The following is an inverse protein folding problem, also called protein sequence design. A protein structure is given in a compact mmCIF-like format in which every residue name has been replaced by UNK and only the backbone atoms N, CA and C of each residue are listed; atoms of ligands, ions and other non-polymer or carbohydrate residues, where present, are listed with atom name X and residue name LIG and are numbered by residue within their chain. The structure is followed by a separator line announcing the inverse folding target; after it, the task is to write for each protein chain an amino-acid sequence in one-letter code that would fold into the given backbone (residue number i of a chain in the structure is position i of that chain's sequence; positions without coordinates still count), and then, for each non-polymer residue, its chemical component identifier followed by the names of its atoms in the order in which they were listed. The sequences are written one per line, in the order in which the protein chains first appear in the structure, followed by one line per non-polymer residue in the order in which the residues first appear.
data_IF_402091063849
#
_entry.id   IF_402091063849
#
_cell.length_a   1.000
_cell.length_b   1.000
_cell.length_c   1.000
_cell.angle_alpha   90.00
_cell.angle_beta   90.00
_cell.angle_gamma   90.00
#
_symmetry.space_group_name_H-M   'P 1'
#
loop_
_entity.id
_entity.type
_entity.pdbx_description
1 polymer ?
#
# COMPACT_ATOMS: atom_id res chain seq x y z
N UNK A 1 -3.98 -21.61 8.59
CA UNK A 1 -3.29 -20.53 8.25
C UNK A 1 -3.70 -19.69 8.70
N UNK A 2 -3.20 -18.71 9.77
CA UNK A 2 -3.13 -17.61 10.86
C UNK A 2 -3.74 -16.83 9.38
N UNK A 3 -4.68 -15.87 9.71
CA UNK A 3 -5.28 -14.94 8.55
C UNK A 3 -4.10 -13.19 9.05
N UNK A 4 -4.01 -13.31 10.38
CA UNK A 4 -3.63 -12.11 10.93
C UNK A 4 -1.67 -11.72 10.34
N UNK A 5 -1.23 -13.31 10.09
CA UNK A 5 -0.27 -13.65 9.92
C UNK A 5 0.16 -13.07 8.23
N UNK A 6 -0.55 -13.40 6.94
CA UNK A 6 -1.05 -12.91 6.00
C UNK A 6 -1.03 -12.04 5.82
N UNK A 7 -1.82 -11.29 6.43
CA UNK A 7 -2.09 -9.66 6.13
C UNK A 7 -0.96 -8.88 6.82
N UNK A 8 0.17 -9.06 7.86
CA UNK A 8 1.01 -8.68 7.73
C UNK A 8 2.43 -8.77 6.99
N UNK A 9 1.66 -9.76 6.24
CA UNK A 9 3.19 -9.89 5.18
C UNK A 9 3.14 -10.16 3.72
N UNK A 10 1.57 -9.26 3.18
CA UNK A 10 1.05 -8.62 2.60
C UNK A 10 1.17 -7.19 2.66
N UNK A 11 1.21 -6.56 3.51
CA UNK A 11 1.58 -5.49 4.06
C UNK A 11 2.77 -5.06 3.83
N UNK A 12 3.93 -6.08 4.39
CA UNK A 12 5.44 -6.22 4.11
C UNK A 12 5.95 -5.66 2.64
N UNK A 13 5.35 -7.05 1.52
CA UNK A 13 5.29 -6.68 0.10
C UNK A 13 4.86 -5.26 -0.38
N UNK A 14 3.86 -5.06 0.16
CA UNK A 14 3.12 -3.72 -0.10
C UNK A 14 4.15 -2.62 0.03
N UNK A 15 5.06 -2.22 1.40
CA UNK A 15 6.00 -1.34 2.23
C UNK A 15 7.23 -1.79 0.51
N UNK A 16 7.46 -2.47 0.31
CA UNK A 16 8.62 -3.30 -0.32
C UNK A 16 8.54 -2.54 -1.83
N UNK A 17 7.55 -2.49 -2.30
CA UNK A 17 6.93 -2.09 -3.74
C UNK A 17 6.87 -0.43 -3.01
N UNK A 18 6.53 0.07 -2.63
CA UNK A 18 6.73 1.48 -2.62
C UNK A 18 8.60 1.79 -2.14
N UNK A 19 9.34 1.26 -1.59
CA UNK A 19 10.34 1.41 -1.31
C UNK A 19 10.99 1.54 -2.86
N UNK A 20 10.37 -0.28 -3.86
CA UNK A 20 11.41 -0.21 -4.96
C UNK A 20 11.08 0.40 -5.90
N UNK A 21 9.95 1.06 -6.12
CA UNK A 21 8.91 1.89 -7.12
C UNK A 21 9.75 3.16 -6.89
N UNK A 22 10.77 3.43 -5.79
CA UNK A 22 11.07 5.05 -6.23
C UNK A 22 9.90 6.09 -6.06
N UNK A 23 8.73 5.86 -5.30
CA UNK A 23 7.98 7.11 -4.87
C UNK A 23 8.22 7.60 -3.46
N UNK A 24 9.14 6.72 -2.65
CA UNK A 24 9.64 7.01 -1.48
C UNK A 24 10.91 7.85 -1.53
N UNK A 25 11.09 9.15 -0.64
CA UNK A 25 12.27 10.02 -1.18
C UNK A 25 12.45 10.37 0.52
N UNK A 26 14.10 10.83 0.71
CA UNK A 26 14.17 11.45 1.56
C UNK A 26 14.34 10.34 2.68
N UNK A 27 13.45 11.28 3.93
CA UNK A 27 13.17 10.67 5.37
C UNK A 27 12.45 9.30 5.12
N UNK A 28 11.27 9.77 4.29
CA UNK A 28 10.41 8.24 4.02
C UNK A 28 10.47 7.21 3.42
N UNK A 29 11.91 6.81 2.78
CA UNK A 29 12.36 5.88 2.40
C UNK A 29 13.21 5.36 3.21
N UNK A 30 13.89 6.05 4.53
CA UNK A 30 14.54 5.90 5.34
C UNK A 30 13.89 4.96 6.20
N UNK A 31 12.76 5.74 7.06
CA UNK A 31 11.46 5.25 7.50
C UNK A 31 11.06 3.87 7.43
N UNK A 32 10.66 3.53 6.06
CA UNK A 32 9.89 2.57 5.17
C UNK A 32 11.41 1.39 5.69
N UNK A 33 12.75 1.64 5.37
CA UNK A 33 13.92 0.90 5.22
C UNK A 33 13.72 0.53 6.52
N UNK A 34 13.69 1.42 7.31
CA UNK A 34 14.08 0.62 8.86
C UNK A 34 12.87 -0.12 9.57
N UNK A 35 11.33 -0.07 9.19
CA UNK A 35 10.31 -0.42 9.32
C UNK A 35 10.52 -2.24 8.84
N UNK A 36 10.90 -2.08 7.39
CA UNK A 36 11.45 -3.46 6.93
C UNK A 36 12.28 -4.01 7.50
N UNK A 37 13.23 -3.54 7.81
CA UNK A 37 14.19 -3.54 8.68
C UNK A 37 14.54 -5.09 10.20
N UNK A 38 13.71 -4.01 10.62
CA UNK A 38 13.29 -3.82 12.49
C UNK A 38 12.22 -3.64 12.76
N UNK A 39 11.12 -3.75 12.03
CA UNK A 39 9.59 -3.62 12.53
C UNK A 39 9.86 -2.00 12.69
N UNK A 40 8.09 -1.52 13.61
CA UNK A 40 7.56 -0.67 13.84
C UNK A 40 8.25 0.01 15.46
N UNK A 41 8.57 -0.93 16.42
CA UNK A 41 9.16 -1.01 17.45
C UNK A 41 10.18 0.04 17.56
N UNK A 42 10.83 -0.08 16.78
CA UNK A 42 12.11 1.24 16.75
C UNK A 42 11.66 2.58 16.13
N UNK A 43 10.80 2.49 15.73
CA UNK A 43 10.42 4.14 15.41
C UNK A 43 9.92 4.87 16.43
N UNK A 44 10.63 6.34 16.19
CA UNK A 44 10.80 7.65 17.09
C UNK A 44 9.07 8.27 17.07
N UNK A 45 8.91 9.01 18.02
CA UNK A 45 7.22 9.58 17.71
C UNK A 45 7.86 10.45 16.74
N UNK A 46 8.74 10.81 16.19
CA UNK A 46 8.65 11.77 14.84
C UNK A 46 8.24 11.04 13.88
N UNK A 47 9.27 9.65 13.64
CA UNK A 47 9.19 8.66 12.26
C UNK A 47 7.90 7.88 12.34
N UNK A 48 7.28 8.03 13.57
CA UNK A 48 6.35 7.45 13.43
C UNK A 48 5.16 8.54 12.42
N UNK A 49 5.44 9.77 13.06
CA UNK A 49 4.19 10.78 12.41
C UNK A 49 4.48 10.57 10.76
N UNK A 50 6.01 10.45 10.49
CA UNK A 50 6.35 10.89 9.05
C UNK A 50 5.46 8.94 8.33
N UNK A 51 5.68 8.01 8.96
CA UNK A 51 4.97 6.66 8.38
C UNK A 51 4.19 6.79 8.28
N UNK A 52 3.00 7.10 9.36
CA UNK A 52 1.69 7.31 8.81
C UNK A 52 1.28 8.19 8.03
N UNK A 53 1.75 9.73 7.71
CA UNK A 53 1.74 10.32 6.65
C UNK A 53 2.12 9.56 4.86
N UNK A 54 3.10 8.99 5.08
CA UNK A 54 3.46 7.99 4.01
C UNK A 54 2.54 7.01 3.64
N UNK A 55 1.79 6.51 5.05
CA UNK A 55 0.95 4.92 4.48
C UNK A 55 -0.31 5.84 3.72
N UNK A 56 -0.80 7.22 4.69
CA UNK A 56 -2.33 7.98 4.56
C UNK A 56 -2.21 8.51 3.15
N UNK A 57 -0.58 8.71 2.17
CA UNK A 57 -0.57 9.43 1.09
C UNK A 57 -0.38 8.40 0.02
N UNK A 58 0.03 6.85 0.42
CA UNK A 58 -0.07 5.56 -0.63
C UNK A 58 -0.95 4.54 -0.44
N UNK A 59 -2.03 4.80 0.67
CA UNK A 59 -3.74 3.76 0.42
C UNK A 59 -4.59 4.39 0.18
N UNK A 60 -5.49 3.69 -0.90
CA UNK A 60 -6.56 3.95 -1.05
C UNK A 60 -7.29 2.66 -0.54
N UNK A 61 -8.12 3.14 0.45
CA UNK A 61 -9.14 2.42 1.52
C UNK A 61 -9.71 1.16 0.84
N UNK A 62 -10.62 2.05 -0.03
CA UNK A 62 -11.62 1.68 -0.73
C UNK A 62 -12.10 1.70 -2.02
N UNK A 63 -11.75 1.09 -2.76
CA UNK A 63 -12.53 0.86 -4.27
C UNK A 63 -13.45 2.12 -4.66
N UNK A 64 -12.65 3.04 -5.44
CA UNK A 64 -13.52 4.01 -5.74
C UNK A 64 -15.21 3.75 -6.37
N UNK A 65 -14.87 2.60 -7.73
CA UNK A 65 -16.49 2.06 -7.91
C UNK A 65 -17.20 1.21 -6.77
N UNK A 66 -16.98 0.36 -6.34
CA UNK A 66 -18.02 -0.27 -5.48
C UNK A 66 -17.76 -0.41 -4.17
N UNK A 67 -16.88 0.36 -3.42
CA UNK A 67 -16.84 0.58 -1.92
C UNK A 67 -16.19 -0.17 -0.85
N UNK A 68 -15.63 -1.71 -1.55
CA UNK A 68 -15.32 -2.95 -0.94
C UNK A 68 -13.66 -2.20 -0.79
N UNK A 69 -12.48 -2.55 0.95
CA UNK A 69 -11.79 -2.54 0.81
C UNK A 69 -10.68 -3.04 0.02
N UNK A 70 -9.56 -2.32 -0.56
CA UNK A 70 -8.42 -3.13 -1.38
C UNK A 70 -7.85 -3.88 -0.37
N UNK A 71 -7.68 -4.87 -0.60
CA UNK A 71 -6.32 -6.03 -0.31
C UNK A 71 -5.03 -5.18 -0.30
N UNK A 72 -4.57 -5.78 0.73
CA UNK A 72 -2.76 -5.59 0.27
C UNK A 72 -2.32 -5.96 -0.26
N UNK A 73 -2.53 -6.53 -1.17
CA UNK A 73 -2.08 -7.24 -2.44
C UNK A 73 -2.29 -6.68 -3.84
N UNK A 74 -3.62 -6.16 -3.28
CA UNK A 74 -4.12 -5.38 -4.69
C UNK A 74 -3.63 -3.49 -4.33
N UNK A 75 -2.88 -3.21 -3.13
CA UNK A 75 -3.04 -2.24 -3.21
C UNK A 75 -1.91 -1.15 -3.41
N UNK A 76 -0.72 -1.81 -4.01
CA UNK A 76 0.31 -0.73 -5.12
C UNK A 76 -0.28 -0.70 -6.17
N UNK A 77 -1.10 -1.58 -6.78
CA UNK A 77 -1.92 -1.89 -8.32
C UNK A 77 -2.87 -0.55 -8.14
N UNK A 78 -3.40 -0.13 -6.88
CA UNK A 78 -4.58 0.20 -7.01
C UNK A 78 -4.30 2.41 -7.04
N UNK A 79 -3.14 2.36 -6.42
CA UNK A 79 -2.36 3.51 -6.58
C UNK A 79 -2.68 3.87 -7.94
N UNK A 80 -1.96 3.59 -9.33
CA UNK A 80 -2.14 3.72 -10.39
C UNK A 80 -2.78 3.58 -11.04
N UNK A 81 -4.09 2.91 -11.01
CA UNK A 81 -4.92 2.51 -12.01
C UNK A 81 -6.22 3.35 -11.64
N UNK A 82 -6.08 4.33 -10.84
CA UNK A 82 -6.84 5.10 -10.41
C UNK A 82 -7.84 4.73 -9.20
N UNK A 83 -7.66 4.20 -8.42
CA UNK A 83 -8.35 3.68 -6.93
C UNK A 83 -8.87 2.31 -7.04
N UNK A 84 -9.25 1.22 -7.80
CA UNK A 84 -9.64 0.20 -8.12
C UNK A 84 -9.34 -0.95 -7.59
N UNK A 85 -10.24 -1.68 -7.24
CA UNK A 85 -10.30 -2.84 -6.99
C UNK A 85 -9.33 -3.43 -8.42
N UNK A 86 -8.49 -5.16 -8.69
CA UNK A 86 -8.34 -5.78 -9.55
C UNK A 86 -9.84 -5.81 -10.49
N UNK A 87 -10.77 -6.21 -9.93
CA UNK A 87 -11.78 -6.75 -10.31
C UNK A 87 -12.53 -5.34 -11.13
N UNK A 88 -12.97 -4.56 -11.00
CA UNK A 88 -13.47 -2.83 -11.45
C UNK A 88 -12.45 -2.37 -12.21
N UNK A 89 -11.40 -2.76 -12.00
CA UNK A 89 -10.45 -2.36 -12.90
C UNK A 89 -10.51 -3.17 -14.46
N UNK A 90 -10.36 -4.53 -14.33
CA UNK A 90 -10.81 -5.23 -15.44
C UNK A 90 -11.60 -5.17 -16.09
N UNK A 91 -13.18 -4.78 -15.25
CA UNK A 91 -14.59 -4.83 -15.95
C UNK A 91 -14.60 -3.87 -16.44
N UNK A 92 -13.82 -2.22 -16.56
CA UNK A 92 -14.20 -1.25 -17.04
C UNK A 92 -12.72 -0.99 -18.46
N UNK A 93 -11.69 -1.67 -18.17
CA UNK A 93 -10.98 -2.44 -19.38
C UNK A 93 -11.29 -3.00 -20.92
N UNK A 94 -12.53 -4.00 -20.15
CA UNK A 94 -13.60 -4.61 -21.14
C UNK A 94 -14.37 -3.77 -21.74
N UNK A 95 -15.24 -2.48 -20.93
CA UNK A 95 -15.96 -1.75 -21.62
C UNK A 95 -15.48 -0.77 -22.37
N UNK A 96 -14.64 -0.43 -21.98
CA UNK A 96 -13.86 0.68 -23.29
C UNK A 96 -13.12 -0.08 -24.43
N UNK A 97 -13.12 -1.29 -24.45
CA UNK A 97 -12.25 -1.88 -25.27
C UNK A 97 -13.61 -2.25 -26.69
N UNK A 98 -14.69 -2.29 -26.12
CA UNK A 98 -16.18 -2.75 -26.88
C UNK A 98 -16.42 -1.19 -27.05
#
# INVERSE_FOLDING_TARGET
MNSKICALDEFKEFLKQLVESGRLEGTELGVAKLVLGKGYGVLSPEQMKVFDRMIDTNVIENCQRCGVPIPWEEMFIAIDNGGYCCYCQHMMEKIEKE
#
